data_IF_743136045787
#
_entry.id   IF_743136045787
#
_cell.length_a   1.000
_cell.length_b   1.000
_cell.length_c   1.000
_cell.angle_alpha   90.00
_cell.angle_beta   90.00
_cell.angle_gamma   90.00
#
_symmetry.space_group_name_H-M   'P 1'
#
loop_
_entity.id
_entity.type
_entity.pdbx_description
1 polymer ?
#
# COMPACT_ATOMS: atom_id res chain seq x y z
N UNK A 1 -5.80 38.12 67.76
CA UNK A 1 -6.41 37.15 66.96
C UNK A 1 -6.62 37.28 65.69
N UNK A 2 -6.04 36.34 64.48
CA UNK A 2 -6.70 36.25 63.27
C UNK A 2 -6.66 37.47 62.00
N UNK A 3 -6.28 37.66 60.98
CA UNK A 3 -5.06 36.30 60.15
C UNK A 3 -4.81 36.43 59.00
N UNK A 4 -3.48 36.41 58.66
CA UNK A 4 -2.83 36.36 57.14
C UNK A 4 -3.74 35.82 56.44
N UNK A 5 -3.79 36.31 55.22
CA UNK A 5 -4.67 35.97 53.44
C UNK A 5 -3.21 35.97 52.58
N UNK A 6 -2.31 35.61 52.71
CA UNK A 6 -1.47 35.21 51.39
C UNK A 6 -2.18 35.12 49.75
N UNK A 7 -2.44 36.40 49.28
CA UNK A 7 -2.55 36.00 47.91
C UNK A 7 -1.83 35.01 46.69
N UNK A 8 -1.90 33.69 46.83
CA UNK A 8 -1.68 32.86 46.47
C UNK A 8 -1.87 33.46 44.79
N UNK A 9 -0.08 33.87 43.84
CA UNK A 9 -0.62 33.21 42.77
C UNK A 9 -0.37 32.51 41.79
N UNK A 10 -1.98 31.74 41.33
CA UNK A 10 -1.96 30.77 40.71
C UNK A 10 -1.55 31.01 39.32
N UNK A 11 -0.83 31.32 38.79
CA UNK A 11 0.12 31.30 37.65
C UNK A 11 0.13 29.49 37.31
N UNK A 12 -1.25 29.46 36.74
CA UNK A 12 -1.03 28.12 35.64
C UNK A 12 0.16 27.84 34.70
N UNK A 13 1.63 27.68 35.03
CA UNK A 13 2.68 27.78 34.37
C UNK A 13 1.98 26.59 33.57
N UNK A 14 1.95 26.63 32.10
CA UNK A 14 1.85 25.80 31.06
C UNK A 14 2.77 25.52 30.69
N UNK A 15 3.58 24.07 31.33
CA UNK A 15 4.82 23.59 30.66
C UNK A 15 4.64 23.25 29.40
N UNK A 16 4.58 24.44 28.66
CA UNK A 16 5.48 24.58 26.88
C UNK A 16 6.68 23.38 26.51
N UNK A 17 6.24 22.07 26.66
CA UNK A 17 7.33 21.37 26.36
C UNK A 17 8.41 21.70 24.96
N UNK A 18 9.36 22.23 25.35
CA UNK A 18 10.35 22.62 23.94
C UNK A 18 9.84 21.46 22.87
N UNK A 19 9.67 22.36 21.29
CA UNK A 19 9.74 21.53 20.27
C UNK A 19 10.55 20.70 20.33
N UNK A 20 9.94 19.22 19.96
CA UNK A 20 10.66 18.17 20.28
C UNK A 20 11.84 18.74 18.82
N UNK A 21 13.43 18.61 19.56
CA UNK A 21 14.25 19.12 18.63
C UNK A 21 14.24 17.74 17.70
N UNK A 22 13.98 16.81 17.57
CA UNK A 22 13.64 15.49 16.42
C UNK A 22 12.08 15.40 16.01
N UNK A 23 12.44 15.42 14.73
CA UNK A 23 11.46 15.33 13.95
C UNK A 23 10.00 14.19 14.12
N UNK A 24 8.92 14.71 14.17
CA UNK A 24 7.62 14.40 14.87
C UNK A 24 6.92 13.47 13.65
N UNK A 25 6.76 11.90 13.65
CA UNK A 25 6.23 10.80 12.44
C UNK A 25 4.73 11.24 12.33
N UNK A 26 4.25 11.79 11.50
CA UNK A 26 2.65 12.36 11.34
C UNK A 26 2.26 11.06 10.45
N UNK A 27 2.92 10.51 9.05
CA UNK A 27 2.04 9.80 8.10
C UNK A 27 2.96 9.06 7.72
N UNK A 28 2.60 8.31 7.14
CA UNK A 28 3.58 7.25 5.68
C UNK A 28 2.47 7.11 4.52
N UNK A 29 3.23 7.05 3.85
CA UNK A 29 3.10 7.73 1.86
C UNK A 29 3.37 7.00 1.22
N UNK A 30 2.36 5.82 0.74
CA UNK A 30 2.12 5.28 -0.86
C UNK A 30 2.42 6.54 -1.85
N UNK A 31 2.51 6.24 -3.07
CA UNK A 31 2.21 6.64 -4.45
C UNK A 31 0.75 7.59 -4.20
N UNK A 32 0.21 8.24 -4.21
CA UNK A 32 -1.32 8.77 -4.39
C UNK A 32 -1.07 9.08 -5.67
N UNK A 33 -2.33 9.04 -6.62
CA UNK A 33 -3.04 9.25 -7.55
C UNK A 33 -3.53 10.91 -7.80
N UNK A 34 -3.42 11.55 -8.58
CA UNK A 34 -3.99 13.14 -8.44
C UNK A 34 -5.36 12.29 -8.82
N UNK A 35 -5.86 11.42 -9.42
CA UNK A 35 -7.12 11.35 -10.18
C UNK A 35 -7.95 10.96 -9.28
N UNK A 36 -9.06 11.62 -8.74
CA UNK A 36 -10.10 11.84 -7.76
C UNK A 36 -10.98 10.47 -7.60
N UNK A 37 -10.79 9.11 -8.00
CA UNK A 37 -11.15 7.70 -8.14
C UNK A 37 -10.32 7.24 -6.31
N UNK A 38 -9.65 7.70 -5.97
CA UNK A 38 -9.65 7.15 -4.46
C UNK A 38 -9.77 8.43 -3.06
N UNK A 39 -10.64 9.77 -3.50
CA UNK A 39 -10.88 10.77 -2.50
C UNK A 39 -11.80 10.25 -1.47
N UNK A 40 -12.32 9.21 -1.54
CA UNK A 40 -12.94 8.51 -0.61
C UNK A 40 -12.09 7.53 0.47
N UNK A 41 -11.61 8.34 1.45
CA UNK A 41 -10.67 8.07 2.72
C UNK A 41 -11.96 8.14 3.71
N UNK A 42 -10.48 7.45 4.86
CA UNK A 42 -11.71 7.34 6.35
C UNK A 42 -10.65 7.93 7.61
N UNK A 43 -11.72 9.22 7.73
CA UNK A 43 -11.09 10.13 9.16
C UNK A 43 -10.72 9.37 10.07
N UNK A 44 -9.06 9.68 10.24
CA UNK A 44 -8.37 8.98 11.13
C UNK A 44 -7.27 7.59 10.71
N UNK A 45 -8.04 6.99 9.41
CA UNK A 45 -6.91 5.56 9.09
C UNK A 45 -6.42 6.92 7.91
N UNK A 46 -6.47 7.82 6.83
CA UNK A 46 -6.11 8.18 5.61
C UNK A 46 -5.95 9.45 5.38
N UNK A 47 -5.45 10.46 5.53
CA UNK A 47 -5.21 11.87 5.23
C UNK A 47 -5.00 11.83 3.67
N UNK A 48 -6.42 12.55 2.77
CA UNK A 48 -6.43 13.27 1.66
C UNK A 48 -4.75 13.15 1.02
N UNK A 49 -4.01 14.36 1.36
CA UNK A 49 -3.05 15.18 1.50
C UNK A 49 -1.77 14.63 1.59
N UNK A 50 -1.90 13.70 2.85
CA UNK A 50 -0.54 13.12 3.22
C UNK A 50 -0.38 11.76 3.71
N UNK A 51 -1.17 10.92 3.23
CA UNK A 51 -1.03 9.64 3.37
C UNK A 51 -1.73 8.87 4.44
N UNK A 52 -1.37 7.61 4.77
CA UNK A 52 -2.12 6.51 6.00
C UNK A 52 -1.21 7.58 7.61
N UNK A 53 -2.42 7.82 8.71
CA UNK A 53 -1.71 7.46 9.41
C UNK A 53 -0.82 7.04 10.33
N UNK A 54 -0.11 7.23 10.95
CA UNK A 54 0.64 6.16 11.76
C UNK A 54 -0.22 5.59 13.28
N UNK A 55 -0.99 5.03 12.88
CA UNK A 55 -2.05 4.05 13.71
C UNK A 55 -1.78 3.92 15.22
N UNK A 56 -0.23 3.52 15.31
CA UNK A 56 0.36 2.94 16.53
C UNK A 56 2.14 3.21 17.06
N UNK A 57 2.72 3.12 17.63
CA UNK A 57 4.56 3.24 18.09
C UNK A 57 4.08 2.12 18.51
N UNK A 58 3.19 1.60 19.56
CA UNK A 58 3.28 0.40 20.47
C UNK A 58 3.96 -0.78 19.26
N UNK A 59 4.54 -1.73 19.77
CA UNK A 59 5.05 -2.69 18.94
C UNK A 59 3.80 -4.07 18.75
N UNK A 60 2.82 -3.97 20.01
CA UNK A 60 2.14 -5.19 19.66
C UNK A 60 1.06 -4.64 18.96
N UNK A 61 1.01 -3.24 18.13
CA UNK A 61 -0.19 -3.24 17.06
C UNK A 61 0.14 -2.56 16.13
N UNK A 62 1.99 -3.01 15.65
CA UNK A 62 1.85 -2.77 14.22
C UNK A 62 1.33 -3.35 13.36
N UNK A 63 0.34 -4.38 13.12
CA UNK A 63 -0.91 -4.73 12.10
C UNK A 63 -1.46 -3.92 12.08
N UNK A 64 -1.78 -2.87 12.98
CA UNK A 64 -2.36 -1.23 12.47
C UNK A 64 -1.60 -0.47 11.27
N UNK A 65 -0.60 -0.56 11.28
CA UNK A 65 0.12 0.52 10.48
C UNK A 65 0.65 -0.21 9.24
N UNK A 66 0.53 1.06 8.22
CA UNK A 66 0.81 0.67 6.71
C UNK A 66 2.07 0.35 6.13
N UNK A 67 2.33 -0.47 5.67
CA UNK A 67 1.97 -1.23 4.83
C UNK A 67 1.48 -2.97 5.73
N UNK A 68 0.64 -3.71 5.48
CA UNK A 68 0.01 -4.61 5.49
C UNK A 68 0.65 -5.91 4.40
N UNK A 69 0.69 -4.94 3.28
CA UNK A 69 1.33 -5.58 2.23
C UNK A 69 2.31 -5.53 1.87
N UNK A 70 3.67 -6.75 0.53
CA UNK A 70 4.44 -5.94 0.18
C UNK A 70 4.66 -6.35 -1.03
N UNK A 71 5.52 -5.62 -1.88
CA UNK A 71 6.37 -6.40 -3.18
C UNK A 71 7.29 -5.63 -3.72
N UNK A 72 8.47 -6.42 -4.25
CA UNK A 72 9.47 -6.05 -4.73
C UNK A 72 9.08 -4.27 -5.45
N UNK A 73 10.51 -3.46 -5.23
CA UNK A 73 10.53 -2.31 -5.99
C UNK A 73 9.41 -1.46 -5.13
N UNK A 74 8.31 -2.02 -4.39
CA UNK A 74 7.55 -1.24 -3.37
C UNK A 74 8.42 0.15 -2.53
N UNK A 75 7.60 1.29 -2.41
CA UNK A 75 8.22 2.10 -1.65
C UNK A 75 7.29 3.18 -1.11
N UNK A 76 7.54 3.50 -0.04
CA UNK A 76 6.84 4.74 0.79
C UNK A 76 7.64 5.88 1.24
N UNK A 77 7.03 6.89 1.55
CA UNK A 77 7.82 7.89 2.18
C UNK A 77 7.34 7.97 3.75
N UNK A 78 8.34 8.18 4.86
CA UNK A 78 7.74 8.35 6.02
C UNK A 78 8.12 10.02 6.25
N UNK A 79 6.73 10.75 6.70
CA UNK A 79 6.64 12.15 6.65
C UNK A 79 6.52 12.41 7.90
N UNK A 80 7.64 13.47 8.46
CA UNK A 80 7.88 14.20 10.08
C UNK A 80 8.14 15.51 9.31
N UNK A 81 7.45 16.25 11.27
CA UNK A 81 7.70 17.27 11.43
C UNK A 81 8.10 17.88 11.66
N UNK A 82 9.72 18.54 11.36
CA UNK A 82 11.03 18.94 12.21
C UNK A 82 12.15 18.32 11.37
N UNK A 83 13.04 18.97 11.64
CA UNK A 83 14.60 18.72 10.86
C UNK A 83 15.25 16.70 11.40
N UNK A 84 15.51 16.38 10.66
CA UNK A 84 15.73 14.48 10.99
C UNK A 84 16.99 14.61 10.61
N UNK A 85 17.56 15.60 10.19
CA UNK A 85 18.45 15.48 9.04
C UNK A 85 20.11 15.07 9.72
N UNK A 86 20.29 15.08 11.26
CA UNK A 86 21.31 14.35 11.50
C UNK A 86 20.87 13.13 12.04
N UNK A 87 20.13 12.41 11.72
CA UNK A 87 19.42 11.00 12.11
C UNK A 87 19.77 9.57 10.90
N UNK A 88 20.37 8.77 11.73
CA UNK A 88 20.68 7.66 11.71
C UNK A 88 20.12 6.71 10.44
N UNK A 89 19.71 5.49 10.24
CA UNK A 89 19.38 5.01 9.62
C UNK A 89 19.71 3.80 9.10
N UNK A 90 19.25 2.22 9.14
CA UNK A 90 19.72 1.52 9.29
C UNK A 90 18.95 0.35 8.41
N UNK A 91 19.22 -0.30 7.43
CA UNK A 91 18.16 -1.49 6.72
C UNK A 91 17.64 -2.29 7.91
N UNK A 92 16.65 -3.00 7.35
CA UNK A 92 16.31 -4.05 8.36
C UNK A 92 16.26 -5.46 7.30
N UNK A 93 16.58 -5.95 7.57
CA UNK A 93 16.17 -7.86 6.60
C UNK A 93 15.35 -8.75 7.42
N UNK A 94 14.06 -9.72 6.85
CA UNK A 94 13.51 -10.72 7.60
C UNK A 94 13.12 -11.35 6.12
N UNK A 95 13.35 -12.50 6.60
CA UNK A 95 12.93 -13.78 5.47
C UNK A 95 13.19 -13.00 3.66
N UNK A 96 14.24 -12.74 3.81
CA UNK A 96 14.70 -12.24 2.39
C UNK A 96 14.09 -10.92 1.81
N UNK A 97 13.30 -9.99 2.65
CA UNK A 97 12.77 -8.78 2.22
C UNK A 97 13.65 -7.94 3.49
N UNK A 98 14.36 -7.12 2.32
CA UNK A 98 14.91 -5.44 3.39
C UNK A 98 14.66 -4.52 2.81
N UNK A 99 14.55 -3.72 3.79
CA UNK A 99 14.34 -2.03 3.78
C UNK A 99 15.11 -1.32 3.25
N UNK A 100 15.25 -0.65 2.21
CA UNK A 100 16.72 0.18 1.97
C UNK A 100 15.87 1.66 2.03
N UNK A 101 16.85 2.27 2.73
CA UNK A 101 16.68 3.97 3.32
C UNK A 101 17.21 4.92 3.18
N UNK A 102 16.23 5.82 1.97
CA UNK A 102 16.81 6.58 1.56
C UNK A 102 16.20 8.17 2.24
N UNK A 103 17.06 9.09 2.27
CA UNK A 103 17.09 10.20 2.73
C UNK A 103 16.32 11.31 1.44
N UNK A 104 15.50 11.89 1.48
CA UNK A 104 15.14 12.60 0.51
C UNK A 104 14.72 13.91 0.89
N UNK A 105 15.03 14.75 -0.09
CA UNK A 105 15.28 16.78 0.40
C UNK A 105 14.14 16.85 -0.23
N UNK A 106 14.32 16.60 -1.23
CA UNK A 106 12.86 17.01 -2.28
C UNK A 106 12.44 16.07 -3.24
N UNK A 107 10.75 15.31 -2.45
CA UNK A 107 10.12 14.83 -3.46
C UNK A 107 9.21 15.60 -4.73
N UNK A 108 9.21 14.70 -5.60
CA UNK A 108 8.72 15.19 -6.96
C UNK A 108 7.42 15.76 -6.63
N UNK A 109 6.71 16.55 -7.79
CA UNK A 109 5.65 17.13 -7.63
C UNK A 109 4.31 16.03 -8.45
N UNK A 110 5.21 14.90 -9.12
CA UNK A 110 4.11 13.54 -9.59
C UNK A 110 3.86 12.57 -8.63
N UNK A 111 5.13 12.61 -7.27
CA UNK A 111 5.13 11.47 -6.12
C UNK A 111 4.37 11.94 -4.87
N UNK A 112 4.08 13.57 -5.15
CA UNK A 112 2.85 14.34 -4.23
C UNK A 112 2.25 15.17 -5.17
N UNK A 113 0.73 14.74 -4.52
CA UNK A 113 -0.13 16.19 -5.77
C UNK A 113 0.15 16.85 -5.45
N UNK A 114 -0.56 17.69 -6.40
CA UNK A 114 0.39 19.19 -6.90
C UNK A 114 -0.01 19.59 -5.77
N UNK A 115 -0.96 20.14 -5.14
CA UNK A 115 -1.12 21.46 -3.88
C UNK A 115 -0.55 20.85 -3.20
N UNK A 116 -0.34 20.11 -2.56
CA UNK A 116 1.09 19.88 -1.47
C UNK A 116 2.06 20.21 -1.43
N UNK A 117 2.61 20.15 -3.28
CA UNK A 117 3.92 20.62 -4.07
C UNK A 117 3.90 22.01 -3.36
N UNK A 118 2.78 22.79 -3.69
CA UNK A 118 3.20 24.46 -3.36
C UNK A 118 3.41 24.69 -2.06
N UNK A 119 2.36 23.75 -0.95
CA UNK A 119 2.62 24.03 0.30
C UNK A 119 3.04 23.03 1.29
N UNK A 120 4.02 22.25 0.99
CA UNK A 120 5.49 21.79 1.29
C UNK A 120 5.74 22.84 2.52
N UNK A 121 5.33 22.61 3.98
CA UNK A 121 5.86 23.85 4.66
C UNK A 121 7.30 23.42 5.18
N UNK A 122 8.51 24.58 5.06
CA UNK A 122 9.74 24.18 5.07
C UNK A 122 9.78 23.45 6.12
N UNK A 123 9.34 22.68 7.17
CA UNK A 123 9.54 21.95 8.29
C UNK A 123 9.18 20.64 8.25
N UNK A 124 9.03 20.18 6.96
CA UNK A 124 8.60 18.53 7.11
C UNK A 124 10.11 17.90 6.52
N UNK A 125 9.97 16.87 6.50
CA UNK A 125 11.09 15.73 6.13
C UNK A 125 10.60 14.61 5.94
N UNK A 126 11.68 14.06 4.85
CA UNK A 126 10.87 13.24 3.73
C UNK A 126 12.08 11.37 4.26
N UNK A 127 11.89 10.85 4.58
CA UNK A 127 12.54 9.20 4.55
C UNK A 127 12.33 8.19 3.54
N UNK A 128 12.10 7.73 2.56
CA UNK A 128 11.46 6.60 1.19
C UNK A 128 12.16 5.46 1.78
N UNK A 129 11.32 4.72 2.33
CA UNK A 129 11.59 3.06 2.55
C UNK A 129 10.97 2.36 1.29
N UNK A 130 12.06 1.78 0.77
CA UNK A 130 11.80 0.78 -0.65
C UNK A 130 12.20 -0.89 0.25
N UNK A 131 10.74 -1.55 -0.29
CA UNK A 131 10.96 -3.31 0.06
C UNK A 131 11.60 -3.59 -1.14
N UNK A 132 12.61 -4.54 -0.77
CA UNK A 132 13.81 -5.66 -1.91
C UNK A 132 13.06 -6.63 -1.29
N UNK A 133 12.95 -7.70 -2.53
CA UNK A 133 12.64 -8.79 -1.64
C UNK A 133 12.76 -10.04 -2.94
N UNK A 134 12.04 -11.18 -2.95
CA UNK A 134 11.62 -12.07 -3.71
C UNK A 134 11.09 -11.47 -5.17
N UNK A 135 11.38 -11.99 -6.43
CA UNK A 135 10.82 -10.74 -7.34
C UNK A 135 11.03 -12.11 -8.67
N UNK A 136 10.21 -11.71 -9.70
CA UNK A 136 10.76 -13.09 -10.74
C UNK A 136 10.62 -12.21 -12.32
N UNK A 137 11.17 -11.00 -12.61
CA UNK A 137 11.61 -10.05 -13.75
C UNK A 137 12.38 -11.07 -14.44
N UNK A 138 13.06 -11.90 -14.32
CA UNK A 138 14.56 -12.50 -15.28
C UNK A 138 13.46 -13.57 -15.81
N UNK A 139 12.48 -13.73 -15.13
CA UNK A 139 11.69 -14.49 -15.89
C UNK A 139 10.07 -14.80 -16.06
N UNK A 140 9.71 -13.62 -16.09
CA UNK A 140 8.52 -13.47 -16.84
C UNK A 140 7.80 -13.49 -18.15
N UNK A 141 8.46 -13.53 -18.89
CA UNK A 141 8.34 -14.36 -20.27
C UNK A 141 8.26 -15.85 -20.31
N UNK A 142 9.01 -16.42 -19.20
CA UNK A 142 9.06 -17.88 -18.98
C UNK A 142 7.48 -18.04 -18.78
N UNK A 143 6.68 -19.30 -19.67
CA UNK A 143 5.75 -20.07 -19.32
C UNK A 143 5.89 -20.83 -17.95
N UNK A 144 7.22 -21.33 -17.96
CA UNK A 144 7.11 -22.45 -16.94
C UNK A 144 8.64 -21.64 -15.87
N UNK A 145 8.19 -21.65 -15.12
CA UNK A 145 8.92 -20.58 -14.31
C UNK A 145 9.70 -21.13 -13.47
N UNK A 146 10.93 -20.96 -12.60
CA UNK A 146 11.29 -22.38 -11.59
C UNK A 146 10.93 -20.96 -10.46
N UNK A 147 10.72 -22.45 -9.22
CA UNK A 147 10.67 -21.66 -8.02
C UNK A 147 11.62 -20.85 -7.62
N UNK A 148 11.00 -19.57 -6.74
CA UNK A 148 11.57 -18.46 -6.15
C UNK A 148 11.11 -18.56 -4.73
N UNK A 149 12.35 -17.57 -3.72
CA UNK A 149 12.11 -17.80 -2.39
C UNK A 149 10.87 -17.23 -1.97
N UNK A 150 9.94 -17.51 -0.94
CA UNK A 150 8.79 -17.53 -0.27
C UNK A 150 8.61 -17.21 0.89
N UNK A 151 8.85 -15.86 1.55
CA UNK A 151 8.94 -15.26 2.54
C UNK A 151 7.95 -16.25 3.60
N UNK A 152 8.14 -16.56 4.80
CA UNK A 152 7.88 -16.55 6.33
C UNK A 152 6.72 -15.11 6.65
N UNK A 153 5.38 -15.37 6.46
CA UNK A 153 5.06 -13.81 6.49
C UNK A 153 3.73 -14.81 7.65
N UNK A 154 3.11 -13.76 8.87
CA UNK A 154 3.12 -11.98 8.87
C UNK A 154 5.19 -11.91 9.32
N UNK A 155 5.69 -11.07 9.47
CA UNK A 155 6.95 -10.34 9.85
C UNK A 155 7.06 -9.00 9.88
N UNK A 156 7.77 -8.83 11.32
CA UNK A 156 7.28 -7.48 11.78
C UNK A 156 8.59 -6.41 11.68
N UNK A 157 8.85 -5.37 10.71
CA UNK A 157 9.83 -4.62 10.85
C UNK A 157 9.65 -3.13 11.41
N UNK A 158 10.75 -3.04 11.59
CA UNK A 158 11.00 -1.54 12.62
C UNK A 158 12.07 -0.83 12.22
N UNK A 159 11.47 0.02 11.27
CA UNK A 159 12.14 1.85 11.07
C UNK A 159 13.00 2.30 12.12
N UNK A 160 14.11 2.31 12.43
CA UNK A 160 14.58 3.25 13.45
C UNK A 160 15.27 4.46 13.00
N UNK A 161 15.11 5.52 13.82
CA UNK A 161 16.17 6.86 13.30
C UNK A 161 16.90 6.72 14.52
N UNK A 162 18.22 7.01 14.75
CA UNK A 162 19.28 7.14 15.83
C UNK A 162 19.69 8.55 15.64
N UNK A 163 19.92 8.82 17.06
CA UNK A 163 20.93 10.36 16.95
C UNK A 163 22.11 9.66 16.91
N UNK A 164 23.02 10.81 16.44
CA UNK A 164 24.78 10.28 16.88
C UNK A 164 25.62 9.77 18.28
N UNK A 165 24.40 9.57 19.67
CA UNK A 165 25.04 8.88 20.45
C UNK A 165 24.27 7.56 20.61
N UNK A 166 23.68 7.14 19.87
CA UNK A 166 22.83 5.52 18.89
C UNK A 166 21.44 5.54 19.50
N UNK A 167 21.10 6.54 20.55
CA UNK A 167 19.74 6.84 21.22
C UNK A 167 18.76 6.83 20.09
N UNK A 168 17.64 5.55 20.29
CA UNK A 168 16.57 5.59 19.33
C UNK A 168 15.30 7.23 19.52
N UNK A 169 15.22 7.67 18.72
CA UNK A 169 14.89 9.12 18.57
C UNK A 169 13.15 8.99 17.79
N UNK A 170 13.22 8.33 16.39
CA UNK A 170 11.82 7.95 15.80
C UNK A 170 12.22 6.34 15.26
N UNK A 171 10.39 6.18 15.69
CA UNK A 171 10.59 4.65 15.82
C UNK A 171 9.04 4.55 14.37
N UNK A 172 9.41 3.59 13.57
CA UNK A 172 7.56 3.18 13.02
C UNK A 172 8.36 2.03 12.73
N UNK A 173 7.16 1.24 13.18
CA UNK A 173 7.12 -0.17 12.75
C UNK A 173 5.96 -1.18 12.16
N UNK A 174 5.98 -1.84 11.01
CA UNK A 174 4.43 -2.39 10.06
C UNK A 174 4.66 -3.62 10.62
N UNK A 175 3.65 -4.28 9.79
CA UNK A 175 3.15 -6.59 9.71
C UNK A 175 3.55 -6.35 8.20
N UNK A 176 4.02 -6.85 7.55
CA UNK A 176 3.78 -7.55 6.05
C UNK A 176 3.24 -8.78 6.68
N UNK A 177 1.82 -8.98 6.33
CA UNK A 177 1.05 -10.26 5.90
C UNK A 177 1.06 -10.79 5.09
N UNK A 178 1.21 -10.19 3.85
CA UNK A 178 0.87 -10.45 2.15
C UNK A 178 2.55 -10.25 1.64
N UNK A 179 3.23 -11.12 0.99
CA UNK A 179 4.04 -10.61 -0.47
C UNK A 179 3.36 -10.85 -1.62
N UNK A 180 4.03 -10.11 -2.59
CA UNK A 180 2.94 -10.02 -3.92
C UNK A 180 4.14 -9.87 -5.03
N UNK A 181 4.43 -11.03 -5.92
CA UNK A 181 4.89 -11.09 -7.15
C UNK A 181 4.73 -10.53 -8.60
N UNK A 182 4.45 -9.78 -9.01
CA UNK A 182 4.16 -8.95 -10.20
C UNK A 182 5.03 -9.75 -11.33
N UNK A 183 4.09 -9.72 -12.69
CA UNK A 183 4.35 -10.41 -13.61
C UNK A 183 4.38 -9.40 -14.63
N UNK A 184 5.52 -8.65 -15.06
CA UNK A 184 5.58 -7.38 -15.82
C UNK A 184 5.92 -6.37 -17.05
N UNK A 185 6.16 -8.24 -17.43
CA UNK A 185 6.63 -7.80 -19.14
C UNK A 185 5.80 -8.71 -19.83
N UNK A 186 4.35 -8.11 -19.98
CA UNK A 186 3.66 -8.77 -21.42
C UNK A 186 3.99 -7.98 -22.55
N UNK A 187 4.56 -8.32 -23.54
CA UNK A 187 4.75 -7.23 -24.13
C UNK A 187 2.95 -6.79 -25.41
N UNK A 188 2.97 -6.00 -26.18
CA UNK A 188 1.95 -5.83 -26.62
C UNK A 188 1.63 -7.11 -28.13
N UNK A 189 0.82 -7.82 -27.77
CA UNK A 189 0.60 -9.07 -29.54
C UNK A 189 -0.50 -8.11 -29.76
N UNK A 190 -0.84 -8.04 -30.72
CA UNK A 190 -1.71 -7.11 -32.00
C UNK A 190 -2.89 -8.38 -31.72
N UNK A 191 -2.61 -9.64 -31.51
CA UNK A 191 -3.78 -10.14 -31.91
C UNK A 191 -3.68 -10.93 -30.48
N UNK A 192 -3.74 -10.30 -29.16
CA UNK A 192 -3.37 -10.96 -28.24
C UNK A 192 -4.31 -9.86 -26.98
N UNK A 193 -3.70 -8.92 -27.11
CA UNK A 193 -3.63 -7.88 -26.36
C UNK A 193 -2.31 -7.51 -25.36
N UNK A 194 -2.29 -7.26 -24.06
CA UNK A 194 -1.58 -7.10 -23.14
C UNK A 194 -1.97 -8.20 -22.04
N UNK A 195 -0.92 -9.16 -21.24
CA UNK A 195 -1.15 -9.83 -20.60
C UNK A 195 -1.27 -11.37 -21.33
N UNK A 196 -1.71 -12.32 -20.41
CA UNK A 196 -1.80 -13.94 -21.00
C UNK A 196 -3.38 -14.20 -20.41
N UNK A 197 -3.72 -15.33 -21.08
CA UNK A 197 -5.44 -15.77 -20.89
C UNK A 197 -5.13 -16.62 -19.22
N UNK A 198 -5.98 -16.97 -18.96
CA UNK A 198 -6.52 -17.25 -17.32
C UNK A 198 -5.65 -18.52 -16.95
N UNK A 199 -5.99 -19.59 -17.74
CA UNK A 199 -5.03 -20.99 -17.65
C UNK A 199 -3.67 -20.42 -17.90
N UNK A 200 -2.92 -19.66 -18.59
CA UNK A 200 -1.61 -19.46 -18.27
C UNK A 200 -1.14 -19.02 -17.22
N UNK A 201 -2.16 -17.92 -16.65
CA UNK A 201 -1.42 -17.64 -15.79
C UNK A 201 -1.90 -18.11 -14.44
N UNK A 202 -2.69 -18.60 -13.93
CA UNK A 202 -2.70 -19.98 -13.61
C UNK A 202 -2.21 -20.92 -13.19
N UNK A 203 -1.30 -21.39 -13.97
CA UNK A 203 -0.24 -21.81 -13.73
C UNK A 203 1.14 -21.49 -13.35
N UNK A 204 1.13 -20.54 -13.54
CA UNK A 204 2.36 -19.28 -13.28
C UNK A 204 2.73 -19.25 -12.31
N UNK A 205 1.61 -18.43 -11.17
CA UNK A 205 1.94 -18.57 -9.97
C UNK A 205 2.78 -19.81 -8.74
N UNK A 206 1.69 -21.35 -8.90
CA UNK A 206 2.28 -22.37 -8.38
C UNK A 206 3.71 -22.48 -8.90
N UNK A 207 4.11 -22.63 -9.91
CA UNK A 207 5.75 -22.40 -10.67
C UNK A 207 6.39 -21.65 -9.59
N UNK A 208 6.15 -20.85 -9.24
CA UNK A 208 6.74 -19.77 -8.57
C UNK A 208 6.64 -20.44 -6.92
N UNK A 209 6.20 -21.40 -6.44
CA UNK A 209 5.49 -20.90 -5.15
C UNK A 209 5.03 -20.65 -4.21
N UNK A 210 4.03 -19.42 -5.18
CA UNK A 210 3.05 -18.62 -4.80
C UNK A 210 1.87 -19.28 -5.24
N UNK A 211 0.14 -18.49 -5.26
CA UNK A 211 -0.77 -18.39 -5.55
C UNK A 211 -1.52 -17.78 -6.49
N UNK A 212 -1.92 -17.91 -7.55
CA UNK A 212 -2.87 -16.40 -8.34
C UNK A 212 -3.82 -15.58 -6.79
N UNK A 213 -3.68 -14.63 -6.95
CA UNK A 213 -4.43 -13.89 -6.31
C UNK A 213 -5.92 -14.07 -6.21
N UNK A 214 -6.52 -13.70 -5.02
CA UNK A 214 -8.05 -13.51 -5.38
C UNK A 214 -8.78 -12.44 -5.45
N UNK A 215 -9.97 -11.77 -5.18
CA UNK A 215 -10.22 -10.33 -5.27
C UNK A 215 -9.94 -9.52 -4.06
N UNK A 216 -10.23 -10.77 -2.92
CA UNK A 216 -9.76 -10.05 -1.61
C UNK A 216 -8.56 -9.90 -1.40
N UNK A 217 -7.61 -10.20 -2.20
CA UNK A 217 -6.06 -10.14 -1.98
C UNK A 217 -5.70 -8.77 -2.42
N UNK A 218 -6.56 -8.21 -3.49
CA UNK A 218 -6.62 -7.05 -4.43
C UNK A 218 -6.91 -6.18 -3.99
N UNK A 219 -8.11 -6.04 -3.35
CA UNK A 219 -9.18 -5.02 -3.39
C UNK A 219 -10.26 -5.13 -2.19
N UNK A 220 -11.09 -4.40 -1.53
CA UNK A 220 -11.83 -4.15 -0.72
C UNK A 220 -13.40 -3.84 -1.51
N UNK A 221 -13.48 -3.89 -2.78
CA UNK A 221 -14.61 -3.40 -3.70
C UNK A 221 -15.30 -4.18 -3.57
N UNK A 222 -17.00 -3.57 -3.34
CA UNK A 222 -18.09 -4.87 -3.29
C UNK A 222 -18.79 -4.54 -4.57
N UNK A 223 -18.85 -5.92 -5.08
CA UNK A 223 -19.74 -5.98 -6.78
C UNK A 223 -20.99 -7.25 -6.27
N UNK A 224 -21.94 -6.66 -6.05
CA UNK A 224 -23.13 -7.47 -5.91
C UNK A 224 -23.89 -7.32 -6.95
N UNK A 225 -24.35 -7.94 -8.12
CA UNK A 225 -25.41 -7.85 -9.12
C UNK A 225 -26.89 -7.84 -8.46
N UNK A 226 -27.95 -7.14 -8.64
CA UNK A 226 -29.30 -6.76 -8.47
C UNK A 226 -30.13 -7.49 -8.96
N UNK A 227 -29.62 -8.51 -10.71
CA UNK A 227 -30.23 -8.96 -11.17
C UNK A 227 -30.45 -8.29 -12.48
N UNK A 228 -29.85 -7.00 -12.69
CA UNK A 228 -30.12 -6.28 -13.86
C UNK A 228 -28.51 -5.92 -14.42
N UNK A 229 -27.71 -6.39 -13.72
CA UNK A 229 -26.07 -7.01 -14.47
C UNK A 229 -25.68 -5.20 -13.61
N UNK A 230 -26.37 -4.57 -12.91
CA UNK A 230 -26.05 -3.50 -12.25
C UNK A 230 -25.42 -3.44 -10.55
N UNK A 231 -24.61 -2.80 -10.40
CA UNK A 231 -23.85 -3.02 -8.85
C UNK A 231 -24.80 -2.82 -8.04
N UNK A 232 -25.26 -3.61 -6.96
CA UNK A 232 -26.40 -3.46 -5.99
C UNK A 232 -25.80 -2.01 -4.64
N UNK A 233 -24.75 -1.79 -5.15
CA UNK A 233 -24.38 -0.23 -4.23
C UNK A 233 -24.63 1.04 -4.72
N UNK A 234 -24.24 0.81 -6.17
CA UNK A 234 -24.58 2.20 -7.24
C UNK A 234 -24.93 1.84 -8.48
N UNK A 235 -26.02 1.95 -9.49
CA UNK A 235 -26.78 1.60 -10.14
C UNK A 235 -25.84 2.06 -11.29
N UNK A 236 -25.10 3.08 -11.66
CA UNK A 236 -23.91 3.77 -12.09
C UNK A 236 -22.61 2.67 -12.54
N UNK A 237 -22.61 1.85 -11.44
CA UNK A 237 -21.41 1.02 -12.25
C UNK A 237 -21.97 -0.25 -12.37
N UNK A 238 -20.98 -1.00 -13.81
CA UNK A 238 -21.62 -2.37 -14.13
C UNK A 238 -21.07 -3.79 -13.12
N UNK A 239 -21.94 -4.44 -12.42
CA UNK A 239 -21.80 -5.02 -12.16
C UNK A 239 -22.20 -6.80 -12.63
N UNK A 240 -21.09 -7.54 -13.12
CA UNK A 240 -21.37 -8.63 -13.61
C UNK A 240 -21.12 -9.65 -13.19
N UNK A 241 -21.94 -9.71 -11.37
CA UNK A 241 -21.61 -11.09 -10.63
C UNK A 241 -21.29 -10.29 -9.33
N UNK A 242 -21.48 -11.35 -7.92
CA UNK A 242 -21.82 -11.48 -6.52
C UNK A 242 -20.63 -11.63 -5.60
N UNK A 243 -19.12 -10.74 -6.15
CA UNK A 243 -18.12 -10.79 -5.80
C UNK A 243 -17.82 -9.64 -4.53
N UNK A 244 -16.89 -10.16 -3.38
CA UNK A 244 -16.99 -9.09 -2.32
C UNK A 244 -15.77 -9.48 -2.10
N UNK A 245 -14.55 -7.82 -2.16
CA UNK A 245 -13.17 -7.93 -1.68
C UNK A 245 -13.05 -8.26 -0.23
N UNK A 246 -11.89 -7.54 -0.11
CA UNK A 246 -11.54 -7.69 1.69
C UNK A 246 -12.14 -7.08 2.71
N UNK A 247 -11.96 -7.31 3.95
CA UNK A 247 -12.96 -6.37 4.77
C UNK A 247 -11.57 -5.42 5.13
N UNK A 248 -12.02 -3.82 5.66
CA UNK A 248 -13.67 -3.82 5.78
C UNK A 248 -14.07 -3.23 4.44
N UNK A 249 -15.08 -3.55 3.93
CA UNK A 249 -15.21 -3.52 2.68
C UNK A 249 -15.91 -2.24 2.27
N UNK A 250 -15.67 -1.53 1.17
CA UNK A 250 -16.13 -0.67 0.63
C UNK A 250 -17.25 -0.19 0.49
N UNK A 251 -18.05 0.76 0.32
CA UNK A 251 -19.48 1.37 -0.26
C UNK A 251 -19.97 0.58 -1.60
N UNK A 252 -18.73 0.39 -2.67
CA UNK A 252 -19.53 -0.05 -4.29
C UNK A 252 -17.82 -0.88 -4.90
N UNK A 253 -18.42 -0.65 -5.91
CA UNK A 253 -17.66 -1.61 -7.01
C UNK A 253 -16.29 -0.98 -7.19
N UNK A 254 -15.66 -0.51 -6.31
CA UNK A 254 -14.30 0.11 -6.30
C UNK A 254 -13.70 -0.18 -5.05
N UNK A 255 -12.41 0.23 -5.19
CA UNK A 255 -11.08 0.11 -3.86
C UNK A 255 -11.64 1.60 -3.10
N UNK A 256 -11.56 1.34 -1.43
CA UNK A 256 -11.48 2.56 -0.65
C UNK A 256 -10.37 2.49 0.13
N UNK A 257 -9.66 3.35 0.17
CA UNK A 257 -8.23 3.28 1.22
C UNK A 257 -8.65 3.02 2.40
N UNK A 258 -7.96 1.88 2.80
CA UNK A 258 -7.87 1.10 3.97
C UNK A 258 -6.74 0.33 4.20
N UNK A 259 -5.84 0.12 5.55
CA UNK A 259 -4.85 -0.52 5.69
C UNK A 259 -5.73 -2.00 6.17
N UNK A 260 -4.67 -2.84 5.54
CA UNK A 260 -5.03 -4.50 5.76
C UNK A 260 -6.09 -4.78 5.00
N UNK A 261 -6.77 -3.99 3.51
CA UNK A 261 -8.13 -4.27 3.03
C UNK A 261 -7.53 -4.69 1.51
N UNK A 262 -6.57 -5.38 1.28
CA UNK A 262 -6.12 -5.47 -0.03
C UNK A 262 -4.96 -4.87 -0.72
N UNK A 263 -4.15 -5.44 -1.30
CA UNK A 263 -3.10 -4.61 -2.03
C UNK A 263 -3.25 -3.04 -2.91
N UNK A 264 -4.47 -3.36 -3.53
CA UNK A 264 -4.50 -1.27 -4.14
C UNK A 264 -5.16 -0.88 -3.08
N UNK A 265 -5.86 -1.47 -2.06
CA UNK A 265 -6.37 -0.21 -1.01
C UNK A 265 -5.29 0.46 -0.25
N UNK A 266 -3.87 -0.43 -0.02
CA UNK A 266 -2.75 0.07 0.59
C UNK A 266 -2.14 0.66 -0.27
N UNK A 267 -1.36 0.51 -1.37
CA UNK A 267 -0.63 0.65 -2.43
C UNK A 267 -1.06 1.45 -3.56
N UNK A 268 -2.30 1.69 -3.69
CA UNK A 268 -2.99 2.14 -5.14
C UNK A 268 -1.73 2.04 -6.55
N UNK A 269 -1.83 2.64 -7.48
CA UNK A 269 -1.88 2.22 -8.74
C UNK A 269 -0.45 1.84 -8.83
N UNK A 270 0.06 0.16 -9.21
CA UNK A 270 1.80 -0.48 -9.00
C UNK A 270 2.57 0.18 -10.37
N UNK A 271 1.95 0.63 -11.12
CA UNK A 271 2.72 1.37 -12.37
C UNK A 271 3.51 2.58 -11.73
N UNK A 272 3.55 3.54 -10.64
CA UNK A 272 4.30 4.38 -10.26
C UNK A 272 5.31 3.79 -9.39
N UNK A 273 5.22 2.51 -9.05
CA UNK A 273 6.47 1.85 -8.11
C UNK A 273 7.64 1.32 -8.88
N UNK A 274 7.18 0.69 -10.36
CA UNK A 274 7.69 0.17 -11.44
C UNK A 274 7.82 -0.24 -12.34
N UNK A 275 8.72 -0.01 -13.17
CA UNK A 275 8.68 -0.30 -15.05
C UNK A 275 7.70 -1.31 -15.12
N UNK A 276 6.93 -0.93 -14.53
CA UNK A 276 6.11 -1.61 -15.79
C UNK A 276 4.86 -1.11 -16.35
N UNK A 277 4.78 -1.46 -17.38
CA UNK A 277 4.01 -0.64 -18.55
C UNK A 277 2.55 -0.60 -18.54
N UNK A 278 1.63 0.30 -17.93
CA UNK A 278 0.45 0.60 -18.57
C UNK A 278 -0.69 0.20 -17.13
N UNK A 279 -2.05 0.58 -17.26
CA UNK A 279 -2.84 0.10 -16.88
C UNK A 279 -3.39 -1.33 -16.36
N UNK A 280 -3.36 -2.16 -15.63
CA UNK A 280 -3.76 -3.59 -15.82
C UNK A 280 -4.86 -4.05 -14.94
N UNK A 281 -5.22 -4.66 -15.77
CA UNK A 281 -6.76 -5.99 -15.09
C UNK A 281 -5.87 -6.98 -14.46
N UNK A 282 -5.82 -7.47 -13.34
CA UNK A 282 -5.16 -8.47 -12.82
C UNK A 282 -6.32 -9.74 -13.28
N UNK A 283 -5.82 -11.08 -13.69
CA UNK A 283 -7.15 -11.57 -13.48
C UNK A 283 -6.36 -12.91 -11.13
N UNK A 284 -7.74 -12.98 -10.82
CA UNK A 284 -7.91 -13.70 -9.84
C UNK A 284 -8.85 -15.21 -9.71
N UNK A 285 -8.44 -15.99 -8.99
CA UNK A 285 -8.17 -17.34 -8.87
C UNK A 285 -9.43 -17.50 -9.24
N UNK A 286 -10.32 -16.64 -8.36
CA UNK A 286 -12.27 -16.28 -8.24
C UNK A 286 -12.63 -16.41 -9.88
N UNK A 287 -13.40 -18.05 -10.02
CA UNK A 287 -14.06 -18.11 -11.80
C UNK A 287 -15.18 -18.43 -11.25
N UNK A 288 -16.31 -18.55 -12.37
CA UNK A 288 -18.12 -19.18 -12.37
C UNK A 288 -17.54 -19.68 -14.12
N UNK A 289 -17.70 -20.94 -14.06
CA UNK A 289 -17.71 -21.66 -15.97
C UNK A 289 -16.37 -20.81 -16.91
N UNK A 290 -16.82 -20.43 -17.60
CA UNK A 290 -15.98 -20.22 -17.90
C UNK A 290 -15.78 -18.53 -18.27
N UNK A 291 -15.82 -17.62 -17.08
CA UNK A 291 -15.40 -16.41 -16.96
C UNK A 291 -14.64 -16.40 -15.51
N UNK A 292 -14.09 -15.45 -15.44
CA UNK A 292 -13.24 -15.28 -14.13
C UNK A 292 -13.01 -14.19 -13.77
N UNK A 293 -12.94 -13.68 -12.41
CA UNK A 293 -13.07 -12.31 -11.95
C UNK A 293 -11.70 -11.31 -12.12
N UNK A 294 -11.39 -10.56 -12.65
CA UNK A 294 -10.63 -9.12 -12.22
C UNK A 294 -10.65 -8.05 -11.62
N UNK A 295 -9.64 -7.56 -11.22
CA UNK A 295 -9.66 -6.67 -10.53
C UNK A 295 -8.44 -5.17 -11.20
N UNK A 296 -9.24 -3.75 -11.61
CA UNK A 296 -8.58 -2.95 -12.28
C UNK A 296 -7.67 -2.33 -11.32
N UNK A 297 -6.20 -2.02 -11.26
CA UNK A 297 -4.88 -1.57 -10.43
C UNK A 297 -5.21 0.06 -10.67
N UNK A 298 -6.32 0.49 -11.56
CA UNK A 298 -6.22 2.01 -11.46
C UNK A 298 -7.30 2.52 -9.93
N UNK A 299 -8.23 1.75 -9.74
CA UNK A 299 -9.66 1.70 -9.37
C UNK A 299 -10.03 0.72 -8.20
N UNK A 300 -9.35 -0.61 -8.45
CA UNK A 300 -9.64 -1.39 -7.84
C UNK A 300 -11.19 -2.21 -7.89
N UNK A 301 -11.64 -1.70 -8.77
CA UNK A 301 -12.91 -2.24 -9.41
C UNK A 301 -12.73 -3.78 -9.62
N UNK A 302 -13.86 -4.74 -9.71
CA UNK A 302 -14.23 -6.15 -9.61
C UNK A 302 -14.91 -5.94 -11.28
N UNK A 303 -14.32 -6.91 -12.18
CA UNK A 303 -15.12 -7.23 -13.51
C UNK A 303 -14.84 -8.95 -13.49
N UNK A 304 -15.88 -9.23 -14.52
CA UNK A 304 -16.30 -10.39 -14.78
C UNK A 304 -15.68 -11.02 -16.18
N UNK A 305 -15.16 -11.11 -16.58
CA UNK A 305 -14.82 -11.54 -18.08
C UNK A 305 -14.30 -13.05 -18.38
N UNK A 306 -14.67 -13.43 -19.89
CA UNK A 306 -14.47 -14.70 -20.22
C UNK A 306 -13.02 -14.72 -20.24
N UNK A 307 -12.73 -16.16 -19.85
CA UNK A 307 -11.14 -16.95 -19.65
C UNK A 307 -10.18 -16.75 -20.67
N UNK A 308 -10.20 -16.74 -21.78
CA UNK A 308 -9.52 -16.93 -23.15
C UNK A 308 -9.22 -15.52 -23.35
N UNK A 309 -10.03 -14.26 -22.25
CA UNK A 309 -9.52 -13.09 -22.76
C UNK A 309 -7.88 -13.08 -22.06
N UNK A 310 -7.13 -11.62 -22.11
CA UNK A 310 -5.68 -11.43 -22.01
C UNK A 310 -6.14 -10.27 -20.77
N UNK A 311 -5.37 -10.90 -19.63
CA UNK A 311 -4.75 -10.00 -18.17
C UNK A 311 -3.37 -10.48 -17.50
N UNK A 312 -3.43 -9.60 -16.94
CA UNK A 312 -1.94 -9.54 -16.37
C UNK A 312 -2.20 -10.59 -14.67
N UNK A 313 -0.92 -10.51 -14.11
CA UNK A 313 -1.10 -11.32 -12.89
C UNK A 313 0.00 -10.70 -12.37
N UNK A 314 -1.01 -10.96 -11.07
CA UNK A 314 0.06 -10.72 -9.49
C UNK A 314 -0.36 -12.20 -8.62
N UNK A 315 0.90 -13.00 -8.31
CA UNK A 315 0.95 -13.67 -7.42
C UNK A 315 0.73 -13.43 -5.72
N UNK A 316 0.49 -13.84 -5.10
CA UNK A 316 0.17 -14.17 -3.80
C UNK A 316 0.85 -14.92 -2.88
N UNK A 317 1.67 -14.90 -1.66
CA UNK A 317 1.95 -15.99 -0.82
C UNK A 317 0.60 -16.77 -0.98
N UNK A 318 1.13 -17.87 -0.24
CA UNK A 318 0.54 -19.60 -0.06
C UNK A 318 -0.65 -18.54 1.09
#
# INVERSE_FOLDING_TARGET
MAGQNGRGDNRSDAIILPPSQWGELKYVRPILESYRQFRFTIPGIWDPDYGALVQSTNPASYALNFPTTGADGLYFYLLMVGEVDELIWEPATHEGITTILERVTKIQCFEIEFNLCNGINRSMSFLKVTLKGPEANSQWQNPYPSRIAVPRLPQTFEIIGRDSEGNEVIKYGFVLQKWFVIRGDYKYDPRKGWGGTFQEQEAWCPSLGYRLTQVKDLTNAVCIDRGDGKDSTNPYFECPGGKVGAMPSSPYNRAQRRIGAGFITEWGWPMHYTHINSAMWIWTSDSDGDYAYTTGTGSGMVDRVWKGNYRNTVCVTP
#
